data_IF_898621004593
#
_entry.id   IF_898621004593
#
_cell.length_a   1.000
_cell.length_b   1.000
_cell.length_c   1.000
_cell.angle_alpha   90.00
_cell.angle_beta   90.00
_cell.angle_gamma   90.00
#
_symmetry.space_group_name_H-M   'P 1'
#
loop_
_entity.id
_entity.type
_entity.pdbx_description
1 polymer ?
#
# COMPACT_ATOMS: atom_id res chain seq x y z
N UNK A 1 -19.99 9.89 -2.44
CA UNK A 1 -19.15 9.53 -1.71
C UNK A 1 -17.75 10.21 -1.53
N UNK A 2 -17.77 11.45 -1.22
CA UNK A 2 -16.39 12.29 -1.14
C UNK A 2 -15.12 11.53 -1.20
N UNK A 3 -14.23 11.44 -1.57
CA UNK A 3 -12.34 11.32 -1.46
C UNK A 3 -12.34 11.99 -0.38
N UNK A 4 -11.28 10.59 0.80
CA UNK A 4 -11.14 12.11 2.14
C UNK A 4 -9.71 12.63 1.54
N UNK A 5 -9.59 12.64 0.19
CA UNK A 5 -8.68 13.52 -0.29
C UNK A 5 -9.30 14.25 -1.81
N UNK A 6 -9.04 15.72 -1.68
CA UNK A 6 -9.06 15.86 -2.87
C UNK A 6 -8.22 16.11 -3.57
N UNK A 7 -8.33 16.98 -4.99
CA UNK A 7 -6.92 18.06 -5.96
C UNK A 7 -6.15 19.00 -5.13
N UNK A 8 -7.00 19.20 -3.77
CA UNK A 8 -6.19 20.69 -3.45
C UNK A 8 -5.51 20.39 -1.87
N UNK A 9 -5.92 19.10 -1.50
CA UNK A 9 -5.58 18.61 -0.36
C UNK A 9 -3.89 18.06 -0.38
N UNK A 10 -3.46 18.62 1.05
CA UNK A 10 -2.07 18.48 1.51
C UNK A 10 -2.00 16.83 1.46
N UNK A 11 -1.12 16.18 0.00
CA UNK A 11 -0.64 15.23 0.12
C UNK A 11 0.14 14.13 0.61
N UNK A 12 -0.37 13.03 1.65
CA UNK A 12 0.52 12.44 2.77
C UNK A 12 1.40 11.90 2.12
N UNK A 13 3.16 12.49 2.20
CA UNK A 13 4.37 11.31 2.33
C UNK A 13 3.88 9.72 1.97
N UNK A 14 2.76 9.02 3.13
CA UNK A 14 2.97 7.37 3.24
C UNK A 14 2.17 7.49 2.27
N UNK A 15 1.14 7.79 1.48
CA UNK A 15 0.21 7.94 0.36
C UNK A 15 1.31 7.47 -0.57
N UNK A 16 2.18 8.25 -0.90
CA UNK A 16 3.16 8.36 -1.86
C UNK A 16 3.98 7.06 -1.99
N UNK A 17 4.49 6.92 -0.60
CA UNK A 17 4.98 5.55 -0.67
C UNK A 17 4.29 4.39 -1.06
N UNK A 18 3.04 3.89 -0.60
CA UNK A 18 1.80 3.15 -0.83
C UNK A 18 2.03 2.87 -2.45
N UNK A 19 1.55 4.29 -3.33
CA UNK A 19 1.86 4.43 -4.68
C UNK A 19 3.03 3.00 -5.12
N UNK A 20 4.30 3.71 -4.50
CA UNK A 20 5.41 2.91 -5.57
C UNK A 20 5.24 1.34 -4.43
N UNK A 21 4.74 0.74 -3.90
CA UNK A 21 4.14 -0.24 -3.24
C UNK A 21 3.67 -1.05 -4.29
N UNK A 22 2.41 -0.43 -4.52
CA UNK A 22 1.26 -0.56 -5.25
C UNK A 22 0.07 0.42 -5.35
N UNK A 23 0.07 0.84 -6.76
CA UNK A 23 -0.74 1.86 -7.36
C UNK A 23 -2.03 1.74 -6.43
N UNK A 24 -2.56 0.38 -6.80
CA UNK A 24 -4.09 -0.54 -6.23
C UNK A 24 -3.95 -0.23 -4.59
N UNK A 25 -3.39 -0.68 -3.68
CA UNK A 25 -3.07 0.13 -3.10
C UNK A 25 -3.67 1.37 -2.18
N UNK A 26 -2.42 2.28 -2.46
CA UNK A 26 -2.85 3.74 -2.78
C UNK A 26 -4.69 3.80 -3.18
N UNK A 27 -4.67 3.70 -4.14
CA UNK A 27 -6.09 4.08 -4.98
C UNK A 27 -7.16 3.42 -3.66
N UNK A 28 -7.15 2.00 -2.42
CA UNK A 28 -8.03 2.22 -2.19
C UNK A 28 -7.53 3.20 -0.66
N UNK A 29 -6.73 3.34 -0.25
CA UNK A 29 -6.53 3.75 0.95
C UNK A 29 -6.87 5.37 0.59
N UNK A 30 -6.86 5.70 -0.52
CA UNK A 30 -7.18 7.29 -0.72
C UNK A 30 -9.07 6.92 -0.71
N UNK A 31 -9.42 6.08 -1.16
CA UNK A 31 -11.26 5.94 -0.96
C UNK A 31 -11.92 6.00 0.60
N UNK A 32 -10.98 5.68 1.34
CA UNK A 32 -11.61 5.93 2.78
C UNK A 32 -11.19 3.77 3.53
N UNK A 33 -10.90 3.18 2.73
CA UNK A 33 -10.97 2.35 3.82
C UNK A 33 -9.06 1.78 4.29
N UNK A 34 -9.50 1.90 5.09
CA UNK A 34 -8.31 1.78 6.81
C UNK A 34 -8.04 0.34 7.06
N UNK A 35 -7.48 -0.36 6.74
CA UNK A 35 -6.85 -1.70 7.01
C UNK A 35 -6.00 -1.66 8.29
N UNK A 36 -6.78 -2.23 9.67
CA UNK A 36 -5.01 -2.45 10.64
C UNK A 36 -5.32 -3.45 10.89
N UNK A 37 -4.03 -3.96 10.29
CA UNK A 37 -3.08 -5.63 10.54
C UNK A 37 -2.36 -5.31 12.00
N UNK A 38 -2.25 -6.49 12.58
CA UNK A 38 -0.95 -7.25 13.44
C UNK A 38 0.17 -6.24 13.35
N UNK A 39 0.84 -6.16 11.94
CA UNK A 39 2.01 -5.69 11.45
C UNK A 39 1.95 -3.92 11.30
N UNK A 40 1.06 -3.44 11.24
CA UNK A 40 0.40 -1.92 11.13
C UNK A 40 0.46 -1.67 12.73
N UNK A 41 0.35 -2.25 13.83
CA UNK A 41 0.28 -2.32 14.72
C UNK A 41 1.38 -2.52 15.84
N UNK A 42 1.71 -3.51 15.08
CA UNK A 42 3.84 -3.37 15.81
C UNK A 42 4.32 -2.28 14.96
N UNK A 43 4.15 -1.99 13.65
CA UNK A 43 4.79 -0.60 12.98
C UNK A 43 4.29 0.52 14.30
N UNK A 44 3.24 0.72 14.41
CA UNK A 44 2.70 1.72 15.23
C UNK A 44 3.19 1.74 16.87
N UNK A 45 3.43 0.67 16.90
CA UNK A 45 3.86 0.53 18.82
C UNK A 45 5.62 0.78 18.39
N UNK A 46 6.56 0.37 17.32
CA UNK A 46 7.61 0.81 17.37
C UNK A 46 7.84 2.09 17.50
N UNK A 47 7.16 3.39 16.51
CA UNK A 47 7.05 4.69 16.18
C UNK A 47 6.27 5.01 17.97
N UNK A 48 5.59 4.89 18.67
CA UNK A 48 5.59 5.25 19.90
C UNK A 48 6.90 5.05 20.64
N UNK A 49 7.45 3.97 20.87
CA UNK A 49 8.77 4.21 21.55
C UNK A 49 10.04 5.26 20.77
N UNK A 50 10.04 5.18 19.62
CA UNK A 50 10.81 6.19 18.67
C UNK A 50 10.43 7.83 19.11
N UNK A 51 8.83 7.99 19.19
CA UNK A 51 8.10 9.03 19.47
C UNK A 51 8.29 9.34 20.84
N UNK A 52 9.09 9.12 21.90
CA UNK A 52 8.95 9.14 23.26
C UNK A 52 10.28 9.71 23.39
N UNK A 53 10.16 11.47 23.83
CA UNK A 53 10.90 12.46 24.04
C UNK A 53 11.89 11.90 25.06
N UNK A 54 11.69 11.15 26.03
CA UNK A 54 12.18 10.82 27.23
C UNK A 54 13.82 9.55 26.67
N UNK A 55 13.32 9.05 25.50
CA UNK A 55 14.09 8.03 24.65
C UNK A 55 15.03 8.89 23.95
N UNK A 56 15.20 10.01 23.79
CA UNK A 56 15.80 11.17 22.80
C UNK A 56 17.42 10.70 23.22
N UNK A 57 18.40 10.82 22.78
CA UNK A 57 19.57 10.79 23.07
C UNK A 57 20.05 11.81 22.36
N UNK A 58 20.80 13.00 23.77
CA UNK A 58 21.59 14.11 22.95
C UNK A 58 20.59 15.22 22.26
N UNK A 59 20.87 15.76 20.99
CA UNK A 59 20.03 16.56 20.10
C UNK A 59 18.92 16.47 18.69
N UNK A 60 18.80 14.86 19.04
CA UNK A 60 18.07 14.17 18.42
C UNK A 60 16.38 14.87 18.36
N UNK A 61 15.93 15.71 17.65
CA UNK A 61 14.62 15.81 17.05
C UNK A 61 14.09 14.64 16.94
N UNK A 62 12.47 14.64 17.64
CA UNK A 62 11.70 13.30 17.10
C UNK A 62 10.50 13.79 16.52
N UNK A 63 9.31 12.79 15.77
CA UNK A 63 8.21 13.23 15.13
C UNK A 63 8.19 14.24 14.46
N UNK A 64 9.35 14.91 13.71
CA UNK A 64 9.21 16.03 13.48
C UNK A 64 8.31 16.71 12.33
N UNK A 65 6.95 17.42 12.30
CA UNK A 65 6.43 17.45 11.41
C UNK A 65 6.97 18.34 10.03
N UNK A 66 6.65 17.67 8.27
CA UNK A 66 7.13 18.56 7.65
C UNK A 66 6.23 18.74 6.44
N UNK A 67 6.47 19.63 5.76
CA UNK A 67 5.68 19.84 4.38
C UNK A 67 6.55 20.37 3.82
N UNK A 68 5.79 20.54 2.14
CA UNK A 68 6.47 21.03 1.02
C UNK A 68 5.25 21.83 0.68
N UNK A 69 4.95 23.24 0.11
CA UNK A 69 4.16 24.16 -0.24
C UNK A 69 4.51 23.73 -1.95
N UNK A 70 5.43 23.35 -2.34
CA UNK A 70 5.23 23.57 -3.67
C UNK A 70 4.94 22.11 -4.36
N UNK A 71 5.17 21.49 -3.76
CA UNK A 71 4.61 19.78 -4.07
C UNK A 71 3.35 19.99 -3.25
N UNK A 72 2.75 20.24 -2.69
CA UNK A 72 1.80 20.22 -1.67
C UNK A 72 1.60 19.19 -0.77
N UNK A 73 2.57 18.77 -0.08
CA UNK A 73 2.76 17.62 0.55
C UNK A 73 3.20 17.96 2.27
N UNK A 74 2.09 16.70 2.82
CA UNK A 74 2.59 16.82 4.00
C UNK A 74 3.08 15.49 5.10
N UNK A 75 3.91 14.97 6.09
CA UNK A 75 4.60 14.42 6.44
C UNK A 75 4.97 14.71 8.22
N UNK A 76 6.20 13.14 8.23
CA UNK A 76 6.50 13.35 9.86
C UNK A 76 8.03 12.50 9.41
N UNK A 77 9.11 13.00 9.92
CA UNK A 77 10.38 12.37 9.87
C UNK A 77 10.27 11.68 11.29
N UNK A 78 10.69 10.43 11.72
CA UNK A 78 11.08 9.78 12.60
C UNK A 78 11.89 10.31 13.38
N UNK A 79 13.27 11.28 12.82
CA UNK A 79 14.19 11.88 14.00
C UNK A 79 14.84 12.05 12.94
N UNK A 80 15.27 13.43 13.01
CA UNK A 80 16.34 14.69 12.41
C UNK A 80 17.12 15.05 13.79
N UNK A 81 18.73 15.04 13.02
CA UNK A 81 19.89 14.93 14.06
C UNK A 81 21.03 16.17 13.44
N UNK A 82 21.15 17.25 14.49
CA UNK A 82 21.65 18.17 13.66
C UNK A 82 23.02 17.84 13.95
N UNK A 83 24.03 18.07 12.58
CA UNK A 83 25.44 17.94 12.96
C UNK A 83 26.08 19.38 13.18
N UNK A 84 27.40 18.71 13.28
CA UNK A 84 28.44 19.95 13.61
C UNK A 84 28.59 20.83 13.12
N UNK A 85 28.56 20.86 11.49
CA UNK A 85 28.55 21.76 10.10
C UNK A 85 27.28 22.70 10.53
N UNK A 86 25.92 22.42 11.12
CA UNK A 86 24.87 23.08 11.16
C UNK A 86 24.09 22.47 9.89
N UNK A 87 24.74 21.37 9.24
CA UNK A 87 23.64 20.60 8.71
C UNK A 87 22.94 19.77 9.27
N UNK A 88 21.75 19.17 8.67
CA UNK A 88 20.83 18.08 9.54
C UNK A 88 21.05 16.47 8.50
N UNK A 89 20.63 15.49 9.55
CA UNK A 89 20.84 14.07 9.18
C UNK A 89 19.36 14.01 9.26
N UNK A 90 18.29 13.08 8.54
CA UNK A 90 17.03 12.31 8.70
C UNK A 90 17.61 10.91 8.96
N UNK A 91 16.59 10.08 9.59
CA UNK A 91 16.92 9.22 10.24
C UNK A 91 15.27 8.45 10.30
N UNK A 92 15.38 7.32 9.64
CA UNK A 92 13.60 6.67 9.03
C UNK A 92 13.94 5.07 10.04
N UNK A 93 13.01 5.29 10.97
CA UNK A 93 12.46 3.96 11.46
C UNK A 93 12.07 3.33 11.10
N UNK A 94 12.73 1.74 10.94
CA UNK A 94 11.64 0.69 10.40
C UNK A 94 11.60 -0.48 11.00
N UNK A 95 10.62 -1.14 11.44
CA UNK A 95 10.62 -2.61 12.03
C UNK A 95 10.15 -3.64 11.00
N UNK A 96 11.71 -3.81 10.56
CA UNK A 96 11.68 -4.71 9.59
C UNK A 96 11.64 -6.47 10.26
N UNK A 97 10.42 -7.79 9.94
CA UNK A 97 11.13 -9.18 11.01
C UNK A 97 12.37 -9.33 10.27
N UNK A 98 12.72 -9.66 11.99
CA UNK A 98 13.84 -10.52 11.66
C UNK A 98 14.46 -11.59 10.53
N UNK A 99 13.49 -12.44 9.98
CA UNK A 99 13.36 -13.21 9.09
C UNK A 99 13.78 -12.77 7.55
N UNK A 100 13.57 -11.01 7.50
CA UNK A 100 13.86 -10.63 6.37
C UNK A 100 15.27 -9.76 5.99
N UNK A 101 15.93 -9.27 5.35
CA UNK A 101 17.16 -9.06 5.54
C UNK A 101 16.66 -6.82 5.83
N UNK A 102 17.58 -6.39 6.28
CA UNK A 102 17.70 -5.29 6.55
C UNK A 102 18.12 -4.29 5.16
N UNK A 103 17.41 -4.02 4.14
CA UNK A 103 17.73 -3.38 3.09
C UNK A 103 16.74 -2.16 2.71
N UNK A 104 17.27 -1.38 2.30
CA UNK A 104 16.57 -0.26 1.88
C UNK A 104 15.92 -0.33 0.48
N UNK A 105 14.97 -0.15 0.10
CA UNK A 105 13.60 -0.35 -0.81
C UNK A 105 13.26 0.66 -1.21
N UNK A 106 13.19 0.33 -2.59
CA UNK A 106 12.49 1.70 -3.43
C UNK A 106 11.85 3.33 -2.18
N UNK A 107 10.72 2.22 -2.19
CA UNK A 107 10.00 2.82 -1.51
C UNK A 107 10.46 4.31 -0.15
N UNK A 108 11.74 3.27 0.48
CA UNK A 108 12.44 3.87 1.66
C UNK A 108 13.27 5.24 0.94
N UNK A 109 13.83 5.11 -0.05
CA UNK A 109 14.02 6.10 -1.10
C UNK A 109 13.02 7.03 -1.48
N UNK A 110 12.07 7.00 -1.57
CA UNK A 110 11.30 7.58 -1.87
C UNK A 110 10.97 8.70 -1.11
N UNK A 111 10.67 7.99 0.31
CA UNK A 111 10.36 8.60 1.37
C UNK A 111 11.39 9.51 2.07
N UNK A 112 12.60 9.29 1.75
CA UNK A 112 13.91 9.81 2.27
C UNK A 112 14.18 11.35 1.19
N UNK A 113 13.88 11.22 -0.09
CA UNK A 113 13.71 11.96 -0.96
C UNK A 113 12.93 13.33 -0.57
N UNK A 114 11.61 12.95 -0.20
CA UNK A 114 10.28 13.32 -0.37
C UNK A 114 10.42 14.54 1.72
N UNK A 115 11.12 13.29 2.44
CA UNK A 115 11.78 14.35 3.36
C UNK A 115 12.46 15.34 3.16
N UNK A 116 13.55 15.22 2.30
CA UNK A 116 14.95 15.95 2.10
C UNK A 116 14.27 17.26 1.51
N UNK A 117 13.25 17.15 0.78
CA UNK A 117 12.70 18.36 -0.59
C UNK A 117 11.75 19.22 0.92
N UNK A 118 10.88 18.66 1.80
CA UNK A 118 10.43 19.31 2.66
C UNK A 118 11.27 19.76 3.69
N UNK A 119 12.26 19.96 4.22
CA UNK A 119 13.20 20.70 4.93
C UNK A 119 14.23 21.00 4.03
N UNK A 120 14.74 20.80 3.01
CA UNK A 120 15.13 22.11 2.07
C UNK A 120 14.31 23.31 1.77
N UNK A 121 13.07 22.99 1.56
CA UNK A 121 12.08 23.93 1.37
C UNK A 121 12.38 24.58 2.79
N UNK A 122 12.25 24.42 3.75
CA UNK A 122 12.42 25.52 5.19
C UNK A 122 13.34 25.46 5.09
N UNK A 123 14.50 25.46 4.71
CA UNK A 123 15.79 26.23 4.95
C UNK A 123 16.45 25.39 5.36
N UNK A 124 16.40 24.22 5.85
CA UNK A 124 17.57 23.21 5.99
C UNK A 124 18.18 22.85 5.59
N UNK A 125 19.49 22.28 5.68
CA UNK A 125 20.50 21.68 5.05
C UNK A 125 20.84 20.57 5.15
N UNK A 126 20.29 19.15 4.47
CA UNK A 126 20.13 18.08 4.19
C UNK A 126 21.43 17.26 4.04
N UNK A 127 22.13 16.84 4.76
CA UNK A 127 23.95 16.40 4.16
C UNK A 127 23.90 15.15 4.24
N UNK A 128 22.55 14.72 5.48
CA UNK A 128 22.82 12.54 5.38
C UNK A 128 21.51 11.98 5.76
N UNK A 129 21.23 11.14 4.66
CA UNK A 129 19.86 10.31 4.96
C UNK A 129 20.17 8.76 5.04
N UNK A 130 19.47 8.25 6.34
CA UNK A 130 19.59 6.63 6.92
C UNK A 130 18.33 6.21 7.24
N UNK A 131 18.06 4.46 7.33
CA UNK A 131 17.30 4.22 7.48
C UNK A 131 17.86 3.11 8.85
N UNK A 132 17.11 3.03 9.69
CA UNK A 132 17.45 2.41 11.24
C UNK A 132 16.24 1.51 11.41
N UNK A 133 17.01 0.07 10.87
CA UNK A 133 15.96 -1.36 11.32
C UNK A 133 15.98 -1.58 11.98
N UNK A 134 15.32 -1.23 13.30
CA UNK A 134 15.14 -1.27 14.42
C UNK A 134 15.07 -3.35 15.39
N UNK A 135 14.75 -3.71 14.61
CA UNK A 135 14.78 -5.17 14.95
C UNK A 135 16.11 -5.61 14.56
N UNK A 136 17.00 -5.56 13.98
CA UNK A 136 18.24 -5.56 13.69
C UNK A 136 19.02 -4.94 13.61
N UNK A 137 18.62 -3.74 14.81
CA UNK A 137 20.09 -2.80 15.68
C UNK A 137 20.48 -1.81 14.21
N UNK A 138 20.65 -1.66 12.82
CA UNK A 138 21.24 -1.90 11.67
C UNK A 138 20.49 -0.75 11.29
N UNK A 139 21.70 1.23 11.22
CA UNK A 139 21.75 1.84 10.16
C UNK A 139 22.74 1.78 8.98
N UNK A 140 21.49 2.06 8.31
CA UNK A 140 22.18 1.96 6.88
C UNK A 140 21.95 3.39 6.11
N UNK A 141 22.90 4.26 5.86
CA UNK A 141 23.29 5.28 5.26
C UNK A 141 22.75 5.45 3.81
N UNK A 142 22.16 6.33 3.26
CA UNK A 142 21.17 6.26 1.92
C UNK A 142 21.56 7.32 1.43
N UNK A 143 22.40 7.46 0.07
CA UNK A 143 22.76 8.78 -0.57
C UNK A 143 21.19 8.84 -1.05
N UNK A 144 21.26 10.11 -1.43
CA UNK A 144 19.99 10.19 -1.97
C UNK A 144 20.20 11.33 -3.48
N UNK A 145 20.55 10.68 -4.68
CA UNK A 145 20.77 11.21 -5.58
C UNK A 145 19.29 12.17 -6.31
N UNK A 146 19.90 13.12 -7.13
CA UNK A 146 18.99 14.06 -8.07
C UNK A 146 18.36 12.98 -8.53
N UNK A 147 18.70 12.19 -9.27
CA UNK A 147 17.34 11.10 -9.86
C UNK A 147 16.60 11.07 -8.99
N UNK A 148 16.75 10.03 -7.49
CA UNK A 148 16.13 10.10 -6.58
C UNK A 148 15.07 11.09 -6.36
N UNK A 149 15.20 12.04 -6.02
CA UNK A 149 14.53 13.38 -6.10
C UNK A 149 13.35 13.21 -7.14
N UNK A 150 13.84 13.24 -8.59
CA UNK A 150 13.06 12.89 -9.98
C UNK A 150 12.54 12.29 -9.59
N UNK A 151 12.57 10.86 -8.95
CA UNK A 151 11.53 10.02 -9.25
C UNK A 151 10.59 10.10 -8.12
N UNK A 152 10.65 10.34 -6.99
CA UNK A 152 10.32 11.04 -5.60
C UNK A 152 8.88 12.12 -6.19
N UNK A 153 9.30 12.92 -7.36
CA UNK A 153 8.16 13.97 -7.94
C UNK A 153 7.06 13.53 -8.62
N UNK A 154 7.95 12.28 -9.19
CA UNK A 154 7.35 11.92 -10.36
C UNK A 154 6.20 10.79 -9.95
N UNK A 155 6.63 10.23 -8.61
CA UNK A 155 5.51 9.42 -7.72
C UNK A 155 4.64 10.39 -7.34
N UNK A 156 4.74 12.01 -6.84
CA UNK A 156 3.67 12.57 -5.92
C UNK A 156 2.79 12.79 -7.46
N UNK A 157 3.09 13.13 -8.46
CA UNK A 157 2.40 13.52 -9.63
C UNK A 157 1.44 12.15 -10.24
N UNK A 158 2.46 11.17 -9.91
CA UNK A 158 1.20 9.78 -10.28
C UNK A 158 0.11 9.61 -9.19
N UNK A 159 0.41 10.02 -7.91
CA UNK A 159 -0.63 9.70 -6.18
C UNK A 159 -1.45 10.39 -6.89
N UNK A 160 -1.44 11.90 -7.11
CA UNK A 160 -2.63 12.64 -7.64
C UNK A 160 -3.47 12.43 -8.72
N UNK A 161 -2.97 11.74 -9.61
CA UNK A 161 -3.66 11.35 -10.87
C UNK A 161 -4.24 10.10 -10.42
N UNK A 162 -3.74 9.24 -9.68
CA UNK A 162 -4.35 8.20 -8.75
C UNK A 162 -5.51 8.23 -8.30
N UNK A 163 -5.39 8.95 -7.29
CA UNK A 163 -6.64 9.66 -6.30
C UNK A 163 -7.91 10.41 -7.01
N UNK A 164 -7.68 11.29 -8.21
CA UNK A 164 -8.58 11.63 -9.14
C UNK A 164 -9.10 10.64 -10.52
N UNK A 165 -8.27 9.48 -10.02
CA UNK A 165 -8.78 8.82 -10.90
C UNK A 165 -10.03 7.90 -10.55
N UNK A 166 -11.53 7.81 -11.40
CA UNK A 166 -12.62 6.89 -10.94
C UNK A 166 -12.55 5.45 -11.03
N UNK A 167 -11.75 5.06 -11.31
CA UNK A 167 -11.37 3.77 -11.33
C UNK A 167 -9.73 2.95 -11.07
N UNK A 168 -9.86 2.15 -9.79
CA UNK A 168 -9.00 0.94 -9.41
C UNK A 168 -7.96 1.13 -10.17
N UNK A 169 -7.05 0.58 -10.14
CA UNK A 169 -6.07 0.43 -11.20
C UNK A 169 -6.20 -1.24 -10.56
N UNK A 170 -5.51 -2.02 -11.55
CA UNK A 170 -5.17 -3.20 -11.43
C UNK A 170 -4.38 -3.98 -10.70
N UNK A 171 -4.77 -4.79 -10.06
CA UNK A 171 -3.73 -5.40 -9.01
C UNK A 171 -2.62 -5.82 -9.31
N UNK A 172 -1.38 -5.61 -8.79
CA UNK A 172 0.15 -6.43 -9.63
C UNK A 172 -0.48 -8.08 -9.83
N UNK A 173 0.33 -8.41 -10.72
CA UNK A 173 -0.19 -9.92 -11.40
C UNK A 173 1.16 -10.94 -10.55
N UNK A 174 0.92 -11.78 -10.28
CA UNK A 174 1.65 -12.71 -9.00
C UNK A 174 3.10 -12.49 -8.10
N UNK A 175 1.90 -11.04 -7.41
CA UNK A 175 3.57 -10.09 -7.01
C UNK A 175 3.43 -10.64 -5.64
N UNK A 176 4.84 -11.40 -4.95
CA UNK A 176 4.65 -11.39 -3.47
C UNK A 176 4.64 -11.01 -2.66
N UNK A 177 4.28 -9.48 -3.22
CA UNK A 177 3.83 -8.15 -1.96
C UNK A 177 2.38 -8.45 -1.99
N UNK A 178 1.71 -9.05 -2.45
CA UNK A 178 0.38 -9.41 -2.10
C UNK A 178 0.26 -9.72 -1.11
N UNK A 179 0.90 -11.09 -0.74
CA UNK A 179 0.47 -11.82 0.42
C UNK A 179 0.85 -11.10 1.70
N UNK A 180 1.96 -9.78 1.73
CA UNK A 180 1.75 -9.26 2.79
C UNK A 180 1.42 -8.14 2.91
N UNK A 181 0.24 -7.75 2.26
CA UNK A 181 -0.82 -6.35 2.11
C UNK A 181 -1.52 -6.38 3.19
N UNK A 182 -1.79 -5.38 3.51
CA UNK A 182 -2.57 -5.03 4.62
C UNK A 182 -4.44 -4.83 4.18
N UNK A 183 -3.91 -4.46 2.92
CA UNK A 183 -5.40 -4.49 1.95
C UNK A 183 -5.92 -5.75 1.01
N UNK A 184 -5.38 -6.93 0.99
CA UNK A 184 -5.55 -8.46 0.49
C UNK A 184 -6.90 -8.70 0.80
N UNK A 185 -7.63 -8.23 1.93
CA UNK A 185 -8.98 -8.91 1.97
C UNK A 185 -10.03 -7.69 1.13
N UNK A 186 -9.57 -6.46 1.11
CA UNK A 186 -10.17 -5.78 0.40
C UNK A 186 -9.98 -5.83 -1.36
N UNK A 187 -8.77 -5.62 -1.21
CA UNK A 187 -8.54 -5.80 -2.81
C UNK A 187 -8.97 -6.97 -3.74
N UNK A 188 -8.56 -8.27 -3.22
CA UNK A 188 -9.12 -9.94 -3.65
C UNK A 188 -8.20 -9.69 -4.94
N UNK A 189 -6.98 -9.68 -5.47
CA UNK A 189 -6.39 -9.58 -6.40
C UNK A 189 -6.85 -10.71 -7.65
N UNK A 190 -6.90 -11.95 -6.58
CA UNK A 190 -7.29 -13.44 -7.75
C UNK A 190 -8.83 -13.16 -8.35
N UNK A 191 -9.76 -12.82 -7.45
CA UNK A 191 -10.70 -12.41 -8.02
C UNK A 191 -11.18 -11.16 -8.79
N UNK A 192 -10.33 -10.30 -8.53
CA UNK A 192 -10.83 -8.87 -9.71
C UNK A 192 -9.99 -8.70 -10.65
N UNK A 193 -9.53 -9.82 -10.92
CA UNK A 193 -8.52 -10.56 -12.03
C UNK A 193 -9.57 -11.44 -13.09
N UNK A 194 -10.22 -12.33 -12.03
CA UNK A 194 -11.28 -13.10 -12.54
C UNK A 194 -12.45 -12.13 -13.31
N UNK A 195 -12.54 -11.31 -12.73
CA UNK A 195 -13.83 -11.37 -13.28
C UNK A 195 -14.31 -10.19 -14.48
N UNK A 196 -12.96 -10.12 -14.85
CA UNK A 196 -12.67 -9.58 -16.46
C UNK A 196 -13.22 -10.63 -17.39
N UNK A 197 -12.68 -11.47 -17.26
CA UNK A 197 -13.07 -13.18 -17.79
C UNK A 197 -14.60 -14.01 -17.40
N UNK A 198 -14.84 -13.29 -16.35
CA UNK A 198 -16.46 -13.90 -16.23
C UNK A 198 -17.17 -13.11 -17.38
N UNK A 199 -17.89 -13.46 -18.16
CA UNK A 199 -18.94 -13.27 -19.08
C UNK A 199 -20.47 -13.50 -18.88
N UNK A 200 -20.89 -14.28 -18.05
CA UNK A 200 -21.94 -14.61 -17.89
C UNK A 200 -22.33 -15.98 -16.64
N UNK A 201 -22.96 -15.56 -15.78
CA UNK A 201 -23.68 -16.81 -14.93
C UNK A 201 -24.51 -17.33 -15.56
N UNK A 202 -24.90 -18.70 -15.83
CA UNK A 202 -26.09 -19.19 -16.26
C UNK A 202 -26.84 -20.10 -15.50
N UNK A 203 -28.02 -20.10 -14.74
CA UNK A 203 -28.66 -21.06 -14.36
C UNK A 203 -29.26 -22.09 -15.52
N UNK A 204 -28.59 -23.26 -15.65
CA UNK A 204 -28.99 -24.33 -16.81
C UNK A 204 -30.41 -24.73 -15.87
N UNK A 205 -31.03 -24.58 -14.66
CA UNK A 205 -32.10 -25.23 -14.80
C UNK A 205 -32.79 -24.48 -12.89
N UNK A 206 -33.67 -23.46 -12.78
CA UNK A 206 -34.19 -23.26 -11.87
C UNK A 206 -34.22 -24.36 -10.16
N UNK A 207 -34.45 -24.96 -10.74
CA UNK A 207 -34.72 -26.15 -9.92
C UNK A 207 -33.16 -27.11 -9.15
N UNK A 208 -32.28 -26.97 -10.35
CA UNK A 208 -30.81 -27.40 -10.12
C UNK A 208 -29.98 -26.71 -9.03
N UNK A 209 -29.70 -27.28 -7.89
CA UNK A 209 -28.58 -26.47 -7.43
C UNK A 209 -27.09 -26.40 -7.37
N UNK A 210 -27.01 -26.45 -9.21
CA UNK A 210 -25.96 -26.51 -10.15
C UNK A 210 -26.01 -25.13 -11.13
N UNK A 211 -24.85 -23.90 -10.55
CA UNK A 211 -25.22 -23.34 -11.79
C UNK A 211 -24.09 -23.10 -12.58
N UNK A 212 -23.79 -23.04 -13.59
CA UNK A 212 -22.62 -22.90 -14.97
C UNK A 212 -22.22 -21.62 -15.21
N UNK A 213 -20.94 -21.50 -14.41
CA UNK A 213 -20.34 -20.26 -14.63
C UNK A 213 -19.67 -20.71 -16.63
N UNK A 214 -19.61 -19.61 -17.79
CA UNK A 214 -19.06 -20.08 -18.33
C UNK A 214 -17.92 -19.21 -18.84
N UNK A 215 -16.94 -19.26 -18.46
CA UNK A 215 -15.59 -17.93 -18.88
C UNK A 215 -14.57 -18.77 -19.77
N UNK A 216 -14.01 -18.36 -20.66
CA UNK A 216 -13.15 -19.02 -21.46
C UNK A 216 -12.53 -19.59 -21.02
N UNK A 217 -12.15 -20.95 -20.81
CA UNK A 217 -11.82 -21.94 -20.14
C UNK A 217 -11.76 -23.04 -18.65
N UNK A 218 -12.78 -21.97 -17.80
CA UNK A 218 -13.24 -22.23 -16.88
C UNK A 218 -14.74 -22.63 -16.61
N UNK A 219 -14.86 -23.75 -15.74
CA UNK A 219 -16.29 -24.13 -15.44
C UNK A 219 -16.68 -23.93 -13.83
N UNK A 220 -17.77 -23.35 -13.23
CA UNK A 220 -18.18 -23.74 -12.17
C UNK A 220 -19.35 -23.91 -12.30
N UNK A 221 -19.31 -25.06 -10.52
CA UNK A 221 -20.67 -25.22 -10.57
C UNK A 221 -20.81 -25.03 -8.53
N UNK A 222 -22.51 -24.73 -8.60
CA UNK A 222 -22.55 -24.84 -6.77
C UNK A 222 -23.10 -26.20 -6.79
N UNK A 223 -22.29 -26.70 -5.73
CA UNK A 223 -22.65 -27.77 -4.98
C UNK A 223 -22.81 -27.64 -3.95
N UNK A 224 -24.30 -27.79 -2.49
CA UNK A 224 -24.17 -27.85 -1.23
C UNK A 224 -23.95 -26.34 -0.78
N UNK A 225 -24.69 -25.09 -1.53
CA UNK A 225 -24.13 -23.96 -1.06
C UNK A 225 -22.99 -23.42 -1.85
N UNK A 226 -21.93 -24.27 -2.84
CA UNK A 226 -20.73 -23.64 -2.00
C UNK A 226 -20.49 -23.64 -3.62
N UNK A 227 -19.60 -22.37 -4.07
CA UNK A 227 -19.22 -22.09 -5.60
C UNK A 227 -17.89 -22.94 -5.79
N UNK A 228 -17.88 -23.98 -6.52
CA UNK A 228 -16.70 -25.06 -7.25
C UNK A 228 -16.63 -24.16 -8.64
N UNK A 229 -15.34 -23.22 -8.69
CA UNK A 229 -14.66 -23.02 -9.64
C UNK A 229 -13.59 -24.11 -10.35
N UNK A 230 -13.51 -24.87 -11.75
CA UNK A 230 -12.32 -25.23 -12.44
C UNK A 230 -12.10 -24.81 -13.51
N UNK A 231 -10.76 -24.52 -13.70
CA UNK A 231 -10.20 -24.30 -14.66
C UNK A 231 -9.81 -25.51 -15.14
N UNK A 232 -10.14 -24.89 -16.58
CA UNK A 232 -10.23 -26.07 -17.94
C UNK A 232 -8.51 -26.40 -18.06
N UNK A 233 -7.79 -27.14 -17.40
CA UNK A 233 -6.14 -27.06 -18.04
C UNK A 233 -5.52 -27.72 -16.81
N UNK A 234 -5.64 -27.04 -15.69
CA UNK A 234 -5.38 -27.48 -14.38
C UNK A 234 -6.52 -27.69 -12.79
N UNK A 235 -6.67 -28.89 -12.54
CA UNK A 235 -7.51 -29.31 -11.32
C UNK A 235 -6.63 -28.91 -9.85
N UNK A 236 -7.18 -27.40 -10.03
CA UNK A 236 -7.03 -26.65 -8.19
C UNK A 236 -8.44 -26.76 -7.71
N UNK A 237 -8.68 -26.93 -7.25
CA UNK A 237 -9.75 -27.31 -6.04
C UNK A 237 -9.42 -25.80 -4.73
N UNK A 238 -9.90 -24.54 -5.38
CA UNK A 238 -9.95 -23.63 -4.28
C UNK A 238 -11.00 -23.40 -4.06
N UNK A 239 -11.14 -23.86 -2.30
CA UNK A 239 -12.40 -23.44 -1.75
C UNK A 239 -12.48 -21.83 -1.46
N UNK A 240 -13.68 -21.39 -2.15
CA UNK A 240 -14.31 -20.33 -2.27
C UNK A 240 -15.11 -19.68 -1.12
N UNK A 241 -15.38 -18.99 -0.29
CA UNK A 241 -16.01 -18.20 0.70
C UNK A 241 -17.59 -18.87 0.40
N UNK A 242 -18.30 -18.98 1.05
CA UNK A 242 -19.91 -19.22 0.83
C UNK A 242 -20.28 -17.70 0.66
N UNK A 243 -20.87 -18.11 -0.41
CA UNK A 243 -21.72 -16.73 -1.17
C UNK A 243 -23.03 -17.33 -1.43
N UNK A 244 -24.03 -16.15 -0.90
CA UNK A 244 -25.32 -16.66 -0.93
C UNK A 244 -26.19 -16.32 -2.06
N UNK A 245 -26.26 -17.57 -2.94
CA UNK A 245 -26.59 -17.33 -4.63
C UNK A 245 -28.25 -16.74 -4.49
N UNK A 246 -28.51 -15.49 -4.61
CA UNK A 246 -29.96 -15.32 -4.78
C UNK A 246 -30.12 -15.08 -6.24
N UNK A 247 -31.12 -15.79 -6.50
CA UNK A 247 -32.03 -16.29 -7.70
C UNK A 247 -33.13 -15.47 -7.87
N UNK A 248 -32.80 -14.10 -8.49
CA UNK A 248 -33.74 -12.93 -8.92
C UNK A 248 -33.76 -13.58 -10.83
N UNK A 249 -34.87 -13.30 -11.16
CA UNK A 249 -35.28 -13.19 -12.26
C UNK A 249 -34.03 -12.99 -13.69
N UNK A 250 -33.89 -13.27 -14.39
CA UNK A 250 -33.07 -13.17 -15.82
C UNK A 250 -31.23 -12.79 -15.42
N UNK A 251 -31.10 -13.16 -14.32
CA UNK A 251 -29.54 -13.39 -13.81
C UNK A 251 -29.15 -13.72 -12.15
N UNK A 252 -28.07 -14.42 -11.98
CA UNK A 252 -27.45 -15.02 -10.64
C UNK A 252 -26.60 -13.68 -10.99
N UNK A 253 -26.48 -12.72 -9.49
CA UNK A 253 -25.66 -12.24 -8.72
C UNK A 253 -25.00 -12.39 -7.67
N UNK A 254 -23.93 -12.41 -7.86
CA UNK A 254 -22.91 -12.86 -7.06
C UNK A 254 -22.66 -11.49 -5.69
N UNK A 255 -23.39 -11.63 -4.83
CA UNK A 255 -22.68 -10.47 -3.91
C UNK A 255 -21.35 -10.46 -2.62
#
# INVERSE_FOLDING_TARGET
MSTPYSAGDELPISLVMHTVYCPRRAWIESNGEKTDTSQMQEGQSAHKRVDDPKTSRGTQQRAVTISSTRLGLTGRCDAIEPQEDGSTRIIEYKATPVRRNASVTPAHRVQLALQKICLEEAGETVSECAVHFTNHNKTVAVDISDEDIRTAEEYVHTTRALIDSPKAPQPLEDSPRCSWCSHISVCLPDESRGKENITRIVASNPDSQVAHLTTQGSRATVQQGRLIVQHLGETTSRHVCACEVVAGGEGVGVV
#
